data_IF_795286260688
#
_entry.id   IF_795286260688
#
_cell.length_a   1.000
_cell.length_b   1.000
_cell.length_c   1.000
_cell.angle_alpha   90.00
_cell.angle_beta   90.00
_cell.angle_gamma   90.00
#
_symmetry.space_group_name_H-M   'P 1'
#
loop_
_entity.id
_entity.type
_entity.pdbx_description
1 polymer ?
#
# COMPACT_ATOMS: atom_id res chain seq x y z
N UNK A 1 -33.06 8.96 -0.80
CA UNK A 1 -32.21 10.44 -0.93
C UNK A 1 -31.01 9.96 0.67
N UNK A 2 -31.47 9.63 1.52
CA UNK A 2 -30.66 9.71 2.99
C UNK A 2 -29.45 8.28 2.11
N UNK A 3 -30.17 7.09 1.72
CA UNK A 3 -29.45 5.85 1.62
C UNK A 3 -28.43 6.22 0.09
N UNK A 4 -29.08 7.65 -0.76
CA UNK A 4 -27.72 7.52 -1.60
C UNK A 4 -26.95 8.70 -1.12
N UNK A 5 -26.89 9.58 -0.14
CA UNK A 5 -26.10 10.49 0.37
C UNK A 5 -24.90 9.46 1.12
N UNK A 6 -25.53 8.05 2.04
CA UNK A 6 -24.68 7.46 2.63
C UNK A 6 -23.66 6.56 1.87
N UNK A 7 -24.51 6.26 0.68
CA UNK A 7 -23.39 5.36 -0.47
C UNK A 7 -22.25 6.07 -0.87
N UNK A 8 -22.58 7.77 -1.42
CA UNK A 8 -21.85 8.34 -1.80
C UNK A 8 -20.39 8.96 -0.42
N UNK A 9 -20.35 9.12 0.02
CA UNK A 9 -19.51 9.26 1.47
C UNK A 9 -18.98 7.93 2.16
N UNK A 10 -19.50 6.37 1.15
CA UNK A 10 -18.43 5.29 1.65
C UNK A 10 -17.81 5.68 0.19
N UNK A 11 -18.17 5.70 -1.19
CA UNK A 11 -17.28 5.40 -2.18
C UNK A 11 -16.47 6.81 -1.82
N UNK A 12 -16.79 8.43 -1.46
CA UNK A 12 -15.91 8.96 -1.45
C UNK A 12 -15.06 8.46 -0.46
N UNK A 13 -15.14 8.27 0.81
CA UNK A 13 -13.70 7.52 1.68
C UNK A 13 -12.70 6.52 0.87
N UNK A 14 -13.84 5.53 0.72
CA UNK A 14 -12.63 4.09 -0.27
C UNK A 14 -11.85 4.84 -1.13
N UNK A 15 -12.40 5.78 -2.12
CA UNK A 15 -11.35 6.62 -3.45
C UNK A 15 -10.56 7.26 -2.98
N UNK A 16 -10.63 7.99 -1.69
CA UNK A 16 -10.18 8.99 -0.75
C UNK A 16 -8.73 8.34 -0.32
N UNK A 17 -9.18 6.63 0.26
CA UNK A 17 -8.26 5.55 1.06
C UNK A 17 -6.95 5.29 -0.28
N UNK A 18 -7.87 4.78 -1.51
CA UNK A 18 -7.11 4.75 -2.54
C UNK A 18 -5.93 5.42 -3.13
N UNK A 19 -6.35 7.14 -2.72
CA UNK A 19 -5.19 8.16 -3.41
C UNK A 19 -4.42 8.06 -2.79
N UNK A 20 -4.57 7.99 -1.28
CA UNK A 20 -3.73 8.12 -0.38
C UNK A 20 -2.67 6.69 0.02
N UNK A 21 -3.17 5.38 -0.20
CA UNK A 21 -2.22 4.62 0.62
C UNK A 21 -1.54 3.64 -0.72
N UNK A 22 -1.06 3.18 -0.86
CA UNK A 22 -0.38 1.40 -1.63
C UNK A 22 -0.52 0.67 -0.75
N UNK A 23 -1.41 -0.40 -1.05
CA UNK A 23 -1.67 -1.57 -0.73
C UNK A 23 -0.66 -2.44 -1.31
N UNK A 24 -0.16 -3.24 -0.19
CA UNK A 24 1.35 -3.57 -1.07
C UNK A 24 1.08 -5.04 -0.35
N UNK A 25 0.54 -6.43 -0.96
CA UNK A 25 0.56 -7.69 -1.36
C UNK A 25 1.58 -8.26 -1.30
N UNK A 26 2.17 -8.86 0.12
CA UNK A 26 2.55 -9.77 0.87
C UNK A 26 2.36 -11.27 0.91
N UNK A 27 3.50 -12.41 0.61
CA UNK A 27 2.61 -13.77 1.02
C UNK A 27 1.64 -14.17 2.12
N UNK A 28 1.98 -13.20 2.87
CA UNK A 28 0.91 -13.87 4.44
C UNK A 28 0.11 -12.41 4.76
N UNK A 29 0.27 -11.16 4.07
CA UNK A 29 -0.62 -10.38 4.89
C UNK A 29 -0.53 -8.79 3.37
N UNK A 30 -1.51 -8.27 3.68
CA UNK A 30 -1.65 -7.17 2.81
C UNK A 30 -0.58 -5.81 4.42
N UNK A 31 0.59 -4.96 3.13
CA UNK A 31 0.47 -3.65 4.12
C UNK A 31 0.33 -1.93 3.39
N UNK A 32 0.00 -1.70 4.34
CA UNK A 32 -0.28 0.27 3.92
C UNK A 32 0.69 0.75 3.88
N UNK A 33 1.43 1.14 3.14
CA UNK A 33 1.99 2.73 2.97
C UNK A 33 1.86 3.76 2.75
N UNK A 34 1.61 5.11 3.31
CA UNK A 34 1.21 6.04 3.04
C UNK A 34 1.71 7.03 1.52
N UNK A 35 1.30 7.11 1.21
CA UNK A 35 1.20 7.93 -0.44
C UNK A 35 2.19 9.01 -0.25
N UNK A 36 3.17 9.60 -0.90
CA UNK A 36 3.71 11.19 -0.82
C UNK A 36 2.92 12.17 -1.18
N UNK A 37 2.06 11.75 -2.41
CA UNK A 37 1.04 12.86 -3.31
C UNK A 37 0.14 11.86 -3.34
N UNK A 38 -1.10 12.50 -4.02
CA UNK A 38 -2.21 11.87 -3.95
C UNK A 38 -2.27 11.35 -5.17
N UNK A 39 -2.33 10.27 -5.48
CA UNK A 39 -2.23 9.42 -6.63
C UNK A 39 -2.69 8.17 -6.66
N UNK A 40 -3.21 7.51 -8.04
CA UNK A 40 -3.33 6.72 -8.59
C UNK A 40 -2.48 5.24 -9.25
N UNK A 41 -1.32 6.22 -9.12
CA UNK A 41 -0.46 5.29 -9.46
C UNK A 41 0.70 4.34 -8.23
N UNK A 42 0.81 3.03 -8.35
CA UNK A 42 1.17 2.20 -7.50
C UNK A 42 0.47 1.84 -6.81
N UNK A 43 -0.88 1.74 -6.42
CA UNK A 43 -1.80 1.38 -5.50
C UNK A 43 -1.74 0.07 -5.16
N UNK A 44 -2.13 -0.70 -5.88
CA UNK A 44 -2.12 -1.89 -5.81
C UNK A 44 -0.52 -2.36 -6.15
N UNK A 45 0.22 -2.90 -4.88
CA UNK A 45 1.98 -3.50 -5.19
C UNK A 45 1.84 -4.88 -5.02
N UNK A 46 2.13 -5.88 -6.03
CA UNK A 46 2.47 -7.66 -5.83
C UNK A 46 4.28 -7.41 -5.13
N UNK A 47 4.26 -7.15 -3.80
CA UNK A 47 5.55 -7.29 -3.29
C UNK A 47 5.55 -9.12 -3.14
N UNK A 48 5.36 -10.17 -3.52
CA UNK A 48 5.03 -11.78 -3.14
C UNK A 48 6.40 -12.08 -3.72
N UNK A 49 6.94 -13.28 -3.03
CA UNK A 49 7.77 -14.01 -3.14
C UNK A 49 9.19 -13.36 -3.51
N UNK A 50 9.77 -13.55 -4.68
CA UNK A 50 10.89 -12.63 -5.60
C UNK A 50 10.80 -11.53 -5.58
N UNK A 51 9.45 -10.76 -5.95
CA UNK A 51 9.62 -9.11 -6.21
C UNK A 51 9.68 -8.39 -5.46
N UNK A 52 9.82 -8.94 -4.28
CA UNK A 52 10.42 -8.14 -3.21
C UNK A 52 11.32 -7.28 -3.27
N UNK A 53 12.24 -7.25 -4.00
CA UNK A 53 13.32 -6.28 -4.32
C UNK A 53 12.43 -5.09 -5.12
N UNK A 54 11.55 -5.51 -6.10
CA UNK A 54 11.09 -4.20 -7.01
C UNK A 54 10.72 -3.51 -6.29
N UNK A 55 10.07 -3.72 -5.04
CA UNK A 55 9.62 -2.26 -4.39
C UNK A 55 10.67 -1.48 -3.63
N UNK A 56 11.74 -1.89 -3.76
CA UNK A 56 12.85 -0.80 -3.32
C UNK A 56 13.19 -0.25 -4.58
N UNK A 57 13.10 -1.16 -5.73
CA UNK A 57 13.60 -0.05 -6.78
C UNK A 57 12.60 0.83 -7.84
N UNK A 58 11.07 0.84 -6.94
CA UNK A 58 9.81 1.91 -7.35
C UNK A 58 10.02 3.20 -6.91
N UNK A 59 10.35 4.04 -7.41
CA UNK A 59 11.02 5.29 -6.59
C UNK A 59 9.66 5.91 -5.82
N UNK A 60 8.69 5.50 -6.41
CA UNK A 60 7.70 5.99 -5.61
C UNK A 60 7.43 5.53 -3.82
N UNK A 61 7.49 3.68 -4.14
CA UNK A 61 7.79 3.33 -2.60
C UNK A 61 8.61 3.63 -1.93
N UNK A 62 10.22 4.15 -2.31
CA UNK A 62 11.12 4.15 -2.26
C UNK A 62 10.90 5.96 -1.02
N UNK A 63 10.63 6.55 -2.17
CA UNK A 63 10.24 7.62 -1.52
C UNK A 63 9.13 7.75 -0.24
N UNK A 64 8.30 7.37 -0.03
CA UNK A 64 6.95 7.00 0.83
C UNK A 64 7.32 5.83 1.91
N UNK A 65 9.30 5.66 1.78
CA UNK A 65 9.37 4.86 3.30
C UNK A 65 9.38 3.66 3.37
N UNK A 66 9.35 2.67 2.16
CA UNK A 66 8.92 1.11 1.92
C UNK A 66 9.76 0.61 3.22
N UNK A 67 11.20 0.77 2.99
CA UNK A 67 12.28 0.81 4.21
C UNK A 67 11.85 0.20 5.27
N UNK A 68 11.36 1.14 5.82
CA UNK A 68 11.44 1.36 7.55
C UNK A 68 10.19 0.70 7.47
N UNK A 69 8.95 0.42 6.51
CA UNK A 69 8.08 -0.86 6.84
C UNK A 69 8.45 -2.16 6.82
N UNK A 70 8.93 -2.62 6.55
CA UNK A 70 10.26 -3.52 6.61
C UNK A 70 11.19 -3.60 7.71
N UNK A 71 11.91 -2.96 8.27
CA UNK A 71 13.03 -2.74 9.22
C UNK A 71 12.78 -3.41 10.08
N UNK A 72 11.14 -3.35 10.70
CA UNK A 72 10.46 -4.36 12.06
C UNK A 72 10.80 -5.77 11.81
N UNK A 73 10.72 -6.01 10.49
CA UNK A 73 9.97 -7.07 9.73
C UNK A 73 11.64 -7.72 10.12
N UNK A 74 12.51 -8.21 11.30
CA UNK A 74 13.72 -8.85 11.37
C UNK A 74 13.25 -10.43 10.38
N UNK A 75 13.82 -10.20 9.20
CA UNK A 75 14.21 -11.79 8.87
C UNK A 75 14.52 -12.57 9.53
N UNK A 76 12.62 -13.26 9.20
CA UNK A 76 12.99 -14.47 9.97
C UNK A 76 13.45 -15.54 9.27
N UNK A 77 14.59 -15.68 8.61
CA UNK A 77 15.40 -16.76 8.08
C UNK A 77 15.12 -17.79 8.86
N UNK A 78 13.51 -18.80 8.87
CA UNK A 78 13.88 -20.04 9.35
C UNK A 78 15.02 -20.84 9.42
N UNK A 79 14.93 -21.61 10.84
CA UNK A 79 16.12 -22.49 11.07
C UNK A 79 15.83 -23.79 10.51
#
# INVERSE_FOLDING_TARGET
MKKVAIIAVILASLTFGVLNYHFILMDSSIKLLKKTELTYKNTFVDGRGAKKYKLYLNPALAKAGIKDLFENESIKIGK
#
